data_IF_314624369291
#
_entry.id   IF_314624369291
#
_cell.length_a   1.000
_cell.length_b   1.000
_cell.length_c   1.000
_cell.angle_alpha   90.00
_cell.angle_beta   90.00
_cell.angle_gamma   90.00
#
_symmetry.space_group_name_H-M   'P 1'
#
loop_
_entity.id
_entity.type
_entity.pdbx_description
1 polymer ?
#
# COMPACT_ATOMS: atom_id res chain seq x y z
N UNK A 1 -9.72 10.35 11.75
CA UNK A 1 -8.63 9.84 10.91
C UNK A 1 -8.37 10.84 9.87
N UNK A 2 -7.26 11.74 10.20
CA UNK A 2 -6.59 12.55 9.55
C UNK A 2 -5.29 12.15 8.91
N UNK A 3 -5.06 11.71 7.19
CA UNK A 3 -3.79 11.20 6.90
C UNK A 3 -2.85 12.28 6.58
N UNK A 4 -1.84 12.52 7.29
CA UNK A 4 -1.27 13.78 7.29
C UNK A 4 -0.33 13.80 5.99
N UNK A 5 -0.12 12.57 5.36
CA UNK A 5 0.74 12.31 4.89
C UNK A 5 0.27 11.91 3.07
N UNK A 6 0.79 12.39 1.92
CA UNK A 6 0.16 12.16 1.15
C UNK A 6 0.59 10.94 0.09
N UNK A 7 0.62 9.59 0.26
CA UNK A 7 1.49 8.62 -0.27
C UNK A 7 2.29 8.98 -1.41
N UNK A 8 3.44 8.68 -1.26
CA UNK A 8 4.78 8.56 -2.21
C UNK A 8 3.95 8.60 -3.93
N UNK A 9 3.93 9.29 -5.00
CA UNK A 9 3.40 9.54 -6.35
C UNK A 9 2.07 9.40 -6.56
N UNK A 10 0.93 9.90 -5.51
CA UNK A 10 -0.54 10.14 -5.45
C UNK A 10 -0.60 10.64 -6.28
N UNK A 11 0.20 12.19 -6.93
CA UNK A 11 -0.13 13.18 -8.16
C UNK A 11 0.30 12.71 -9.39
N UNK A 12 1.44 11.80 -9.34
CA UNK A 12 1.87 11.19 -10.52
C UNK A 12 1.54 10.14 -11.29
N UNK A 13 1.24 9.09 -10.03
CA UNK A 13 0.25 7.97 -10.85
C UNK A 13 -1.84 7.90 -10.52
N UNK A 14 -2.14 9.41 -10.02
CA UNK A 14 -3.32 9.81 -10.26
C UNK A 14 -4.31 8.50 -9.53
N UNK A 15 -3.79 8.04 -8.41
CA UNK A 15 -4.95 7.31 -7.88
C UNK A 15 -5.22 7.66 -6.54
N UNK A 16 -7.02 7.61 -6.41
CA UNK A 16 -6.94 8.16 -4.96
C UNK A 16 -7.16 7.25 -3.94
N UNK A 17 -7.33 5.61 -4.18
CA UNK A 17 -7.34 4.62 -3.08
C UNK A 17 -6.64 3.96 -3.14
N UNK A 18 -6.54 3.17 -2.19
CA UNK A 18 -5.80 2.14 -1.79
C UNK A 18 -5.90 0.70 -2.83
N UNK A 19 -6.85 0.49 -3.35
CA UNK A 19 -7.09 0.03 -4.80
C UNK A 19 -6.51 0.37 -5.68
N UNK A 20 -6.93 1.61 -6.20
CA UNK A 20 -6.16 2.33 -7.31
C UNK A 20 -4.62 2.80 -7.00
N UNK A 21 -3.86 2.68 -5.72
CA UNK A 21 -2.40 2.46 -5.83
C UNK A 21 -2.19 0.89 -6.10
N UNK A 22 -2.63 -0.07 -5.88
CA UNK A 22 -1.94 -1.15 -6.03
C UNK A 22 -2.39 -1.93 -6.96
N UNK A 23 -3.61 -1.17 -7.71
CA UNK A 23 -3.54 -1.50 -9.31
C UNK A 23 -2.93 -1.11 -10.16
N UNK A 24 -1.98 0.51 -9.85
CA UNK A 24 -1.38 1.05 -10.83
C UNK A 24 0.28 0.63 -10.97
N UNK A 25 0.51 0.13 -9.07
CA UNK A 25 1.77 -0.82 -9.22
C UNK A 25 1.72 -1.95 -9.84
N UNK A 26 0.62 -2.94 -9.62
CA UNK A 26 0.73 -4.22 -10.18
C UNK A 26 0.79 -4.39 -11.93
N UNK A 27 0.39 -3.15 -12.29
CA UNK A 27 0.32 -3.16 -14.14
C UNK A 27 -0.88 -3.93 -14.71
N UNK A 28 -1.40 -5.01 -14.05
CA UNK A 28 -2.94 -6.09 -13.50
C UNK A 28 -3.22 -5.94 -12.73
N UNK A 29 -4.92 -6.58 -13.11
CA UNK A 29 -6.02 -7.19 -12.47
C UNK A 29 -4.81 -8.20 -11.76
N UNK A 30 -4.96 -7.85 -10.05
CA UNK A 30 -4.48 -9.02 -9.25
C UNK A 30 -5.47 -10.25 -8.95
N UNK A 31 -5.05 -11.23 -8.29
CA UNK A 31 -5.64 -12.32 -8.09
C UNK A 31 -5.48 -12.80 -6.33
N UNK A 32 -6.94 -13.11 -6.04
CA UNK A 32 -7.12 -13.44 -4.31
C UNK A 32 -6.20 -13.84 -3.88
N UNK A 33 -5.29 -13.58 -3.01
CA UNK A 33 -4.03 -14.30 -2.04
C UNK A 33 -2.69 -13.30 -2.73
N UNK A 34 -2.65 -12.31 -3.83
CA UNK A 34 -1.69 -11.92 -3.90
C UNK A 34 -1.27 -11.08 -2.82
N UNK A 35 0.08 -10.96 -3.00
CA UNK A 35 0.74 -10.03 -1.63
C UNK A 35 1.46 -8.89 -2.45
N UNK A 36 1.66 -7.53 -1.92
CA UNK A 36 2.48 -6.51 -2.03
C UNK A 36 3.60 -5.69 -1.23
N UNK A 37 4.31 -5.46 -1.24
CA UNK A 37 5.45 -4.81 -0.36
C UNK A 37 5.19 -3.52 -0.55
N UNK A 38 5.20 -2.45 0.38
CA UNK A 38 6.05 -1.29 -0.09
C UNK A 38 5.88 -0.50 1.43
N UNK A 39 7.51 -0.44 1.60
CA UNK A 39 7.97 0.00 2.78
C UNK A 39 7.73 -1.00 3.84
N UNK A 40 7.47 -0.57 5.37
CA UNK A 40 7.14 -1.49 6.24
C UNK A 40 5.83 -2.30 5.85
N UNK A 41 5.24 -1.73 4.89
CA UNK A 41 3.23 -2.34 4.77
C UNK A 41 3.69 -3.26 4.02
N UNK A 42 2.49 -4.59 4.10
CA UNK A 42 2.56 -5.40 3.19
C UNK A 42 0.97 -5.99 2.90
N UNK A 43 0.80 -5.38 1.82
CA UNK A 43 -1.09 -5.63 1.48
C UNK A 43 -1.23 -7.07 0.87
N UNK A 44 -2.65 -7.92 1.39
CA UNK A 44 -2.70 -8.91 0.60
C UNK A 44 -3.76 -8.60 0.17
N UNK A 45 -4.23 -9.19 -1.02
CA UNK A 45 -5.86 -9.02 -1.90
C UNK A 45 -6.30 -10.08 -1.38
N UNK A 46 -7.67 -9.72 -0.70
CA UNK A 46 -8.26 -10.44 0.04
C UNK A 46 -9.75 -11.11 -0.75
N UNK A 47 -10.18 -9.82 -1.50
CA UNK A 47 -11.24 -10.05 -2.13
C UNK A 47 -11.20 -9.17 -3.44
N UNK A 48 -11.39 -9.44 -4.41
CA UNK A 48 -11.59 -9.08 -5.59
C UNK A 48 -13.04 -9.11 -6.48
N UNK A 49 -13.48 -8.27 -6.87
CA UNK A 49 -15.05 -8.14 -7.17
C UNK A 49 -14.69 -7.70 -8.58
N UNK A 50 -14.47 -8.44 -9.77
CA UNK A 50 -14.05 -8.55 -11.15
C UNK A 50 -12.72 -8.33 -11.21
N UNK A 51 -13.06 -6.51 -11.72
CA UNK A 51 -11.28 -5.81 -11.34
C UNK A 51 -11.18 -4.68 -10.60
N UNK A 52 -12.23 -4.72 -9.56
CA UNK A 52 -12.28 -3.84 -8.28
C UNK A 52 -11.80 -4.71 -6.89
N UNK A 53 -10.95 -4.15 -6.83
CA UNK A 53 -10.73 -4.99 -5.09
C UNK A 53 -10.99 -4.00 -4.14
N UNK A 54 -11.80 -5.43 -3.61
CA UNK A 54 -12.95 -4.91 -2.26
C UNK A 54 -12.56 -4.61 -0.78
N UNK A 55 -11.36 -5.46 -0.45
CA UNK A 55 -10.93 -6.36 0.54
C UNK A 55 -9.66 -6.11 0.66
N UNK A 56 -8.75 -5.47 1.37
CA UNK A 56 -7.51 -5.56 1.35
C UNK A 56 -6.83 -5.96 2.55
N UNK A 57 -6.28 -6.78 3.35
CA UNK A 57 -5.61 -7.36 4.78
C UNK A 57 -4.28 -6.35 4.95
N UNK A 58 -4.05 -5.41 5.35
CA UNK A 58 -2.44 -4.55 5.90
C UNK A 58 -2.30 -4.94 7.05
N UNK A 59 -0.78 -5.31 6.43
CA UNK A 59 -0.07 -5.48 8.07
C UNK A 59 0.99 -4.96 8.35
N UNK A 60 1.87 -4.55 9.26
CA UNK A 60 3.24 -3.24 9.47
C UNK A 60 4.29 -4.61 9.77
N UNK A 61 5.04 -4.60 8.92
CA UNK A 61 6.33 -5.30 9.78
C UNK A 61 7.09 -4.11 10.88
N UNK A 62 7.04 -4.76 12.30
CA UNK A 62 7.54 -4.03 13.11
C UNK A 62 9.05 -4.13 12.97
N UNK A 63 9.66 -4.54 12.66
CA UNK A 63 11.01 -4.81 12.33
C UNK A 63 11.87 -3.48 11.53
N UNK A 64 10.98 -3.28 10.57
CA UNK A 64 10.68 -2.25 9.74
C UNK A 64 9.81 -1.06 10.41
N UNK A 65 9.26 -0.61 10.69
CA UNK A 65 8.90 0.39 11.64
C UNK A 65 9.62 0.63 12.20
N UNK A 66 10.60 0.05 13.10
CA UNK A 66 11.51 1.04 13.70
C UNK A 66 12.65 1.20 13.72
N UNK A 67 12.92 1.02 12.01
CA UNK A 67 14.17 1.13 11.35
C UNK A 67 14.03 2.54 10.81
N UNK A 68 12.86 2.81 9.76
CA UNK A 68 12.59 4.49 9.39
C UNK A 68 12.33 5.71 10.96
N UNK A 69 11.85 4.94 12.13
CA UNK A 69 12.13 5.72 13.04
C UNK A 69 13.28 6.38 13.66
N UNK A 70 14.19 5.59 13.62
CA UNK A 70 15.43 5.95 13.38
C UNK A 70 16.40 6.79 12.23
N UNK A 71 15.47 6.74 11.29
CA UNK A 71 16.24 7.34 10.05
C UNK A 71 15.60 8.77 9.65
N UNK A 72 14.28 8.75 10.32
CA UNK A 72 13.94 10.20 10.63
C UNK A 72 14.13 11.00 11.70
N UNK A 73 15.44 10.52 12.46
CA UNK A 73 15.78 11.31 13.65
C UNK A 73 17.15 12.30 13.66
N UNK A 74 17.74 11.78 12.54
CA UNK A 74 19.26 12.50 12.46
C UNK A 74 19.01 13.57 11.52
N UNK A 75 17.97 14.49 11.31
CA UNK A 75 17.94 15.72 10.58
C UNK A 75 17.42 16.40 11.77
#
# INVERSE_FOLDING_TARGET
FEIEKEMPNEVEDGYTTIAGFILSHAGKIPDTGEIFHEGKFTFEIVDMDANHIDKILVTVNEEDANRLDLESKED
#
